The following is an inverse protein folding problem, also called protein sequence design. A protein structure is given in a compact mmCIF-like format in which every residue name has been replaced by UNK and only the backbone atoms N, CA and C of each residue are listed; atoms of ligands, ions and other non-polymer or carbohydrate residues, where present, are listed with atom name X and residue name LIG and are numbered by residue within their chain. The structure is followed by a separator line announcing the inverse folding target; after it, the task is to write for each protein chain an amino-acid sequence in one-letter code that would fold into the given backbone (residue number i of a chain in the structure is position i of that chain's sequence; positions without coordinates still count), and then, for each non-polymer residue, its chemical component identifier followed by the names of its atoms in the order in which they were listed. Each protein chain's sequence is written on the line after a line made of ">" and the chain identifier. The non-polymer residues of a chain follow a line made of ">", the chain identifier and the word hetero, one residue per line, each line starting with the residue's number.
data_IF_526022551306
#
_entry.id   IF_526022551306
#
_cell.length_a   1.000
_cell.length_b   1.000
_cell.length_c   1.000
_cell.angle_alpha   90.00
_cell.angle_beta   90.00
_cell.angle_gamma   90.00
#
_symmetry.space_group_name_H-M   'P 1'
#
loop_
_entity.id
_entity.type
_entity.pdbx_description
1 polymer ?
#
# COMPACT_ATOMS: atom_id res chain seq x y z
N UNK A 1 10.16 -13.88 20.35
CA UNK A 1 11.19 -12.61 20.11
C UNK A 1 9.99 -11.91 18.80
N UNK A 2 10.05 -10.84 19.25
CA UNK A 2 8.75 -9.51 18.16
C UNK A 2 10.08 -9.66 16.88
N UNK A 3 9.29 -10.31 16.19
CA UNK A 3 9.89 -10.55 14.76
C UNK A 3 9.17 -8.67 14.12
N UNK A 4 8.29 -8.74 14.52
CA UNK A 4 7.68 -7.64 13.79
C UNK A 4 7.00 -6.34 14.54
N UNK A 5 6.82 -5.04 14.38
CA UNK A 5 6.68 -4.41 15.20
C UNK A 5 5.43 -2.99 14.16
N UNK A 6 4.47 -2.27 14.89
CA UNK A 6 4.11 -1.38 14.03
C UNK A 6 3.73 -2.13 12.90
N UNK A 7 3.60 -1.23 11.67
CA UNK A 7 2.74 -1.70 10.70
C UNK A 7 3.08 -2.33 9.80
N UNK A 8 4.16 -3.14 10.13
CA UNK A 8 4.66 -4.29 9.36
C UNK A 8 4.14 -5.78 10.11
N UNK A 9 3.51 -5.47 11.50
CA UNK A 9 2.61 -6.50 12.23
C UNK A 9 1.33 -6.43 11.32
N UNK A 10 0.73 -5.35 11.69
CA UNK A 10 -0.35 -5.42 11.08
C UNK A 10 -1.22 -5.84 9.80
N UNK A 11 0.14 -5.16 8.43
CA UNK A 11 0.40 -6.26 7.37
C UNK A 11 0.09 -7.62 7.32
N UNK A 12 1.18 -8.36 8.63
CA UNK A 12 1.26 -9.78 8.61
C UNK A 12 -0.30 -10.37 8.95
N UNK A 13 -0.56 -9.50 10.08
CA UNK A 13 -1.92 -10.01 10.86
C UNK A 13 -2.89 -9.85 10.13
N UNK A 14 -2.75 -9.29 8.67
CA UNK A 14 -4.30 -9.70 7.52
C UNK A 14 -3.35 -10.87 6.69
N UNK A 15 -2.68 -11.67 6.58
CA UNK A 15 -2.26 -12.25 5.63
C UNK A 15 -2.65 -13.87 6.10
N UNK A 16 -3.68 -14.37 5.72
CA UNK A 16 -4.50 -15.65 5.80
C UNK A 16 -3.27 -16.67 5.96
N UNK A 17 -3.60 -17.67 6.72
CA UNK A 17 -2.86 -19.12 7.03
C UNK A 17 -3.16 -19.76 5.72
N UNK A 18 -2.72 -21.04 5.36
CA UNK A 18 -2.40 -21.96 3.97
C UNK A 18 -2.47 -21.44 2.72
N UNK A 19 -1.51 -20.59 2.68
CA UNK A 19 -1.21 -20.08 0.90
C UNK A 19 -0.07 -20.66 0.90
N UNK A 20 -0.42 -21.06 -0.62
CA UNK A 20 1.33 -21.97 -1.30
C UNK A 20 2.48 -20.74 -1.15
N UNK A 21 2.38 -19.33 -2.19
CA UNK A 21 3.11 -18.51 -2.50
C UNK A 21 2.83 -17.19 -1.92
N UNK A 22 3.63 -16.49 -1.30
CA UNK A 22 3.40 -15.19 -0.98
C UNK A 22 4.52 -14.26 -1.38
N UNK A 23 4.39 -13.34 -2.06
CA UNK A 23 5.68 -12.36 -2.69
C UNK A 23 5.18 -10.97 -1.59
N UNK A 24 6.65 -10.90 -1.29
CA UNK A 24 6.97 -9.34 -0.68
C UNK A 24 7.48 -7.95 -1.42
N UNK A 25 7.07 -7.64 -2.28
CA UNK A 25 7.85 -6.84 -3.58
C UNK A 25 8.19 -5.14 -2.23
N UNK A 26 9.34 -5.13 -3.19
CA UNK A 26 10.67 -3.80 -2.05
C UNK A 26 10.72 -4.51 -0.48
N UNK A 27 10.92 -5.63 -0.78
CA UNK A 27 11.12 -6.42 0.75
C UNK A 27 12.00 -5.88 1.67
N UNK A 28 13.28 -5.28 1.12
CA UNK A 28 14.19 -4.59 2.19
C UNK A 28 15.11 -5.85 2.48
N UNK A 29 14.77 -5.85 3.94
CA UNK A 29 15.55 -6.61 4.83
C UNK A 29 14.95 -7.99 4.92
N UNK A 30 13.85 -8.36 4.08
CA UNK A 30 12.70 -9.32 4.45
C UNK A 30 12.07 -9.80 5.69
N UNK A 31 12.33 -8.42 6.79
CA UNK A 31 11.64 -9.38 7.97
C UNK A 31 9.75 -9.59 7.91
N UNK A 32 9.43 -9.21 6.65
CA UNK A 32 7.85 -9.82 6.88
C UNK A 32 7.60 -10.90 5.95
N UNK A 33 8.48 -11.26 5.17
CA UNK A 33 8.14 -12.28 4.14
C UNK A 33 8.61 -13.60 5.21
N UNK A 34 9.85 -12.94 5.87
CA UNK A 34 10.51 -14.24 6.92
C UNK A 34 9.65 -14.58 7.90
N UNK A 35 8.94 -13.57 8.72
CA UNK A 35 7.78 -13.82 9.57
C UNK A 35 6.67 -14.73 9.10
N UNK A 36 6.31 -14.17 7.90
CA UNK A 36 5.31 -15.23 7.35
C UNK A 36 5.50 -16.14 7.22
N UNK A 37 7.25 -16.72 6.57
CA UNK A 37 7.14 -18.12 6.21
C UNK A 37 7.65 -19.11 7.64
N UNK A 38 8.04 -18.04 9.05
CA UNK A 38 8.60 -19.21 10.18
C UNK A 38 7.47 -19.30 10.69
N UNK A 39 6.05 -18.60 10.46
CA UNK A 39 4.71 -19.23 11.01
C UNK A 39 3.73 -19.66 10.38
N UNK A 40 4.13 -20.74 9.52
CA UNK A 40 3.79 -21.08 8.13
C UNK A 40 2.33 -20.70 7.67
N UNK A 41 2.49 -19.43 7.26
CA UNK A 41 1.54 -18.89 6.72
C UNK A 41 1.24 -19.11 5.22
N UNK A 42 2.61 -19.48 4.16
CA UNK A 42 2.85 -19.85 3.27
C UNK A 42 3.66 -20.41 3.45
N UNK A 43 3.47 -21.94 2.57
CA UNK A 43 4.66 -22.59 2.27
C UNK A 43 5.74 -22.07 1.37
N UNK A 44 5.76 -21.03 0.49
CA UNK A 44 7.17 -20.84 -0.27
C UNK A 44 6.59 -18.84 0.08
N UNK A 45 7.54 -18.44 -0.69
CA UNK A 45 8.00 -16.70 -0.34
C UNK A 45 9.15 -16.21 -1.57
N UNK A 46 8.53 -15.65 -1.81
CA UNK A 46 9.01 -14.65 -3.28
C UNK A 46 9.76 -13.44 -2.18
N UNK A 47 11.06 -13.08 -1.93
CA UNK A 47 11.11 -12.27 -1.65
C UNK A 47 12.10 -10.68 -3.36
N UNK A 48 11.56 -9.70 -3.19
CA UNK A 48 11.79 -8.92 -4.61
C UNK A 48 12.00 -7.87 -4.15
N UNK A 49 13.30 -7.09 -4.48
CA UNK A 49 13.78 -5.86 -4.31
C UNK A 49 14.37 -5.71 -5.57
N UNK A 50 14.69 -3.69 -5.94
CA UNK A 50 15.34 -3.33 -6.91
C UNK A 50 16.78 -3.37 -6.38
N UNK A 51 17.25 -2.95 -4.93
CA UNK A 51 18.45 -3.22 -4.28
C UNK A 51 19.06 -4.68 -4.00
N UNK A 52 19.90 -5.09 -4.61
CA UNK A 52 20.69 -6.56 -4.63
C UNK A 52 21.09 -6.34 -3.29
N UNK A 53 22.07 -5.01 -2.70
CA UNK A 53 21.94 -4.99 -1.27
C UNK A 53 21.30 -4.90 -0.10
N UNK A 54 20.21 -5.02 -0.39
CA UNK A 54 18.49 -5.37 0.34
C UNK A 54 18.25 -6.53 0.75
N UNK A 55 18.72 -7.45 -0.83
CA UNK A 55 18.19 -8.33 -0.76
C UNK A 55 19.20 -9.62 -0.17
N UNK A 56 20.68 -9.41 -0.03
CA UNK A 56 21.73 -9.56 0.58
C UNK A 56 21.17 -9.85 1.99
N UNK A 57 20.88 -8.63 2.90
CA UNK A 57 20.65 -8.63 4.40
C UNK A 57 19.09 -9.92 4.49
N UNK A 58 18.33 -9.96 3.61
CA UNK A 58 17.49 -10.93 3.38
C UNK A 58 17.68 -12.24 3.19
N UNK A 59 18.62 -12.62 2.12
CA UNK A 59 19.24 -13.81 2.22
C UNK A 59 20.01 -14.20 3.47
N UNK A 60 20.69 -13.32 4.11
CA UNK A 60 21.32 -13.75 5.65
C UNK A 60 20.17 -13.53 6.73
N UNK A 61 19.22 -13.04 7.01
CA UNK A 61 18.08 -13.24 7.64
C UNK A 61 17.44 -14.70 7.29
N UNK A 62 17.29 -15.31 6.18
CA UNK A 62 16.61 -16.29 5.93
C UNK A 62 17.72 -17.55 5.96
N UNK A 63 18.86 -17.18 5.75
CA UNK A 63 20.31 -18.65 6.71
C UNK A 63 19.83 -18.59 7.77
N UNK A 64 20.00 -17.06 8.89
CA UNK A 64 20.20 -17.63 10.33
C UNK A 64 18.92 -17.91 10.91
N UNK A 65 17.68 -18.31 9.97
CA UNK A 65 16.08 -18.37 10.12
C UNK A 65 15.68 -20.03 9.76
N UNK A 66 16.92 -20.46 8.69
CA UNK A 66 16.72 -21.75 7.74
C UNK A 66 15.68 -21.52 7.25
N UNK A 67 15.23 -20.65 6.10
CA UNK A 67 14.51 -20.54 5.09
C UNK A 67 14.47 -20.20 3.75
N UNK A 68 16.13 -20.69 3.67
CA UNK A 68 16.40 -20.44 2.22
C UNK A 68 16.13 -21.83 1.31
N UNK A 69 15.44 -22.86 1.87
CA UNK A 69 14.53 -24.05 0.85
C UNK A 69 13.14 -23.48 0.43
N UNK A 70 12.90 -22.23 0.84
CA UNK A 70 10.71 -21.95 1.24
C UNK A 70 11.42 -19.94 0.89
N UNK A 71 12.39 -19.82 0.64
CA UNK A 71 12.60 -18.34 0.21
C UNK A 71 13.29 -17.97 -1.03
N UNK A 72 12.66 -17.40 -2.00
CA UNK A 72 13.25 -17.48 -3.26
C UNK A 72 13.85 -15.71 -3.46
N UNK A 73 14.78 -15.28 -4.33
CA UNK A 73 15.30 -13.65 -3.86
C UNK A 73 15.33 -13.11 -5.44
N UNK A 74 14.63 -12.01 -6.01
CA UNK A 74 14.45 -11.50 -6.76
C UNK A 74 14.99 -10.04 -7.18
N UNK A 75 15.92 -9.97 -7.61
CA UNK A 75 16.63 -8.27 -8.08
C UNK A 75 15.53 -8.40 -9.15
N UNK A 76 14.64 -6.98 -9.11
CA UNK A 76 14.22 -6.40 -10.41
C UNK A 76 13.08 -5.68 -9.86
N UNK A 77 12.82 -4.59 -10.98
CA UNK A 77 11.49 -3.60 -10.77
C UNK A 77 10.15 -4.48 -10.88
N UNK A 78 9.40 -4.27 -9.26
CA UNK A 78 7.98 -4.84 -9.07
C UNK A 78 8.18 -6.55 -9.46
N UNK A 79 7.16 -6.43 -10.18
CA UNK A 79 7.04 -8.10 -10.52
C UNK A 79 7.30 -8.27 -11.59
N UNK A 80 7.93 -7.83 -12.36
CA UNK A 80 9.08 -7.88 -13.85
C UNK A 80 9.90 -9.06 -13.68
N UNK A 81 10.69 -9.73 -12.95
CA UNK A 81 11.46 -11.06 -12.48
C UNK A 81 9.95 -12.25 -12.20
N UNK A 82 8.86 -12.17 -12.07
CA UNK A 82 8.66 -13.30 -11.70
C UNK A 82 6.75 -13.00 -12.33
N UNK A 83 6.78 -12.20 -13.23
CA UNK A 83 5.21 -12.35 -14.11
C UNK A 83 4.40 -13.48 -14.49
N UNK A 84 4.95 -14.76 -14.38
CA UNK A 84 4.55 -15.79 -14.53
C UNK A 84 4.22 -16.90 -13.54
N UNK A 85 4.97 -16.20 -12.62
CA UNK A 85 4.77 -17.32 -11.54
C UNK A 85 3.35 -17.16 -10.98
N UNK A 86 2.54 -18.00 -10.40
CA UNK A 86 1.58 -18.26 -9.54
C UNK A 86 1.66 -17.34 -7.91
N UNK A 87 1.01 -16.35 -7.36
CA UNK A 87 1.00 -15.96 -6.22
C UNK A 87 0.09 -15.93 -5.40
N UNK A 88 -0.30 -16.50 -4.47
CA UNK A 88 -1.67 -15.97 -4.11
C UNK A 88 -1.57 -14.87 -3.24
N UNK A 89 -0.90 -14.16 -2.55
CA UNK A 89 -1.09 -13.20 -1.91
C UNK A 89 0.28 -12.08 -2.23
N UNK A 90 0.04 -11.16 -3.07
CA UNK A 90 1.16 -9.91 -3.09
C UNK A 90 1.30 -8.89 -2.19
N UNK A 91 2.19 -8.74 -1.67
CA UNK A 91 2.26 -7.16 -0.42
C UNK A 91 3.44 -6.03 -0.97
N UNK A 92 2.80 -5.09 -1.23
CA UNK A 92 3.20 -3.67 -1.95
C UNK A 92 3.36 -2.90 -1.10
N UNK A 93 4.29 -2.62 0.31
CA UNK A 93 4.53 -1.46 1.62
C UNK A 93 5.72 -0.47 1.38
N UNK A 94 5.80 0.60 1.61
CA UNK A 94 6.55 1.65 2.13
C UNK A 94 6.96 2.05 0.89
N UNK A 95 5.92 2.02 -0.45
CA UNK A 95 6.50 3.09 -1.23
C UNK A 95 5.50 3.95 -1.96
N UNK A 96 5.35 5.09 -2.49
CA UNK A 96 4.13 6.01 -2.61
C UNK A 96 2.95 5.47 -3.69
N UNK A 97 2.29 6.40 -3.59
CA UNK A 97 1.38 5.47 -4.21
C UNK A 97 1.30 5.41 -6.03
N UNK A 98 2.11 6.52 -6.31
CA UNK A 98 2.17 6.36 -7.87
C UNK A 98 3.11 5.34 -7.90
N UNK A 99 4.39 5.14 -7.23
CA UNK A 99 4.94 3.89 -7.15
C UNK A 99 4.13 2.52 -7.22
N UNK A 100 3.58 2.60 -6.57
CA UNK A 100 2.68 1.07 -6.39
C UNK A 100 1.54 0.67 -7.46
N UNK A 101 1.34 2.01 -8.10
CA UNK A 101 0.13 2.27 -9.30
C UNK A 101 0.91 1.54 -10.28
N UNK A 102 2.44 1.82 -10.50
CA UNK A 102 3.30 1.44 -11.53
C UNK A 102 3.49 -0.17 -11.80
N UNK A 103 3.82 -0.66 -10.22
CA UNK A 103 3.61 -1.89 -10.11
C UNK A 103 2.92 -2.53 -10.83
N UNK A 104 1.36 -2.33 -10.02
CA UNK A 104 0.26 -2.96 -10.30
C UNK A 104 0.11 -2.85 -11.57
N UNK A 105 0.66 -1.93 -12.42
CA UNK A 105 0.32 -1.61 -13.97
C UNK A 105 0.89 -3.21 -14.86
N UNK A 106 2.13 -3.49 -14.00
CA UNK A 106 2.90 -4.60 -14.90
C UNK A 106 2.30 -5.64 -14.80
N UNK A 107 3.02 -6.99 -15.32
CA UNK A 107 1.88 -7.80 -16.35
C UNK A 107 2.45 -9.11 -15.02
N UNK A 108 1.45 -9.85 -14.52
CA UNK A 108 1.73 -10.70 -13.23
C UNK A 108 0.57 -11.85 -12.87
N UNK A 109 0.77 -12.49 -12.09
CA UNK A 109 -0.69 -13.31 -11.81
C UNK A 109 -0.63 -14.01 -10.04
N UNK A 110 -0.85 -13.24 -9.36
CA UNK A 110 -1.30 -12.42 -8.24
C UNK A 110 -2.98 -12.62 -7.87
N UNK A 111 -3.23 -12.82 -7.26
CA UNK A 111 -4.71 -13.33 -6.98
C UNK A 111 -5.45 -12.44 -5.73
N UNK A 112 -4.31 -11.55 -5.13
CA UNK A 112 -4.58 -11.05 -3.91
C UNK A 112 -3.58 -9.62 -3.16
N UNK A 113 -3.70 -8.96 -3.40
CA UNK A 113 -2.88 -7.57 -2.95
C UNK A 113 -2.90 -6.92 -2.19
N UNK A 114 -2.25 -7.13 -0.55
CA UNK A 114 -1.97 -6.37 0.47
C UNK A 114 -1.43 -4.97 0.09
N UNK A 115 -1.97 -3.48 0.39
CA UNK A 115 -1.46 -2.27 -0.39
C UNK A 115 -1.11 -1.27 0.61
N UNK A 116 -0.37 -1.02 0.73
CA UNK A 116 0.18 -0.18 2.33
C UNK A 116 0.85 1.02 1.84
N UNK A 117 0.71 2.22 0.98
CA UNK A 117 1.45 3.33 0.45
C UNK A 117 1.61 4.05 1.28
N UNK A 118 2.76 4.92 1.31
CA UNK A 118 3.08 5.49 2.83
C UNK A 118 2.77 7.22 2.55
N UNK A 119 2.12 7.28 1.32
CA UNK A 119 1.62 8.82 0.76
C UNK A 119 0.71 8.18 -0.72
N UNK A 120 -0.06 9.34 -1.09
CA UNK A 120 -0.72 9.18 -2.60
C UNK A 120 -1.58 8.19 -2.32
N UNK A 121 -2.16 8.00 -1.21
CA UNK A 121 -3.30 6.55 -0.86
C UNK A 121 -4.60 6.66 -2.58
N UNK A 122 -5.43 8.13 -2.34
CA UNK A 122 -6.14 8.19 -3.24
C UNK A 122 -5.76 8.21 -5.28
N UNK A 123 -4.52 8.05 -5.17
CA UNK A 123 -4.40 7.60 -6.14
C UNK A 123 -4.26 5.93 -6.84
N UNK A 124 -3.68 5.09 -5.44
CA UNK A 124 -3.88 3.98 -5.10
C UNK A 124 -5.45 3.48 -5.84
N UNK A 125 -6.29 4.37 -4.89
CA UNK A 125 -7.66 3.91 -4.38
C UNK A 125 -8.50 3.88 -6.05
N UNK A 126 -8.06 5.17 -6.88
CA UNK A 126 -8.88 5.56 -7.67
C UNK A 126 -8.26 4.63 -9.10
N UNK A 127 -7.23 3.96 -9.02
CA UNK A 127 -6.72 2.85 -9.90
C UNK A 127 -7.68 1.41 -10.09
N UNK A 128 -7.18 0.94 -8.33
CA UNK A 128 -8.28 -0.15 -8.25
C UNK A 128 -9.95 -0.07 -8.78
N UNK A 129 -10.52 1.33 -8.61
CA UNK A 129 -11.55 1.47 -8.91
C UNK A 129 -11.74 1.63 -10.86
N UNK A 130 -10.61 2.00 -11.09
CA UNK A 130 -10.61 2.07 -12.74
C UNK A 130 -10.26 0.93 -13.69
N UNK A 131 -9.90 -0.12 -12.62
CA UNK A 131 -9.47 -1.27 -13.03
C UNK A 131 -9.98 -2.36 -12.55
N UNK A 132 -11.21 -2.30 -12.30
CA UNK A 132 -11.91 -3.45 -12.11
C UNK A 132 -10.86 -4.32 -10.51
N UNK A 133 -10.62 -3.54 -9.84
CA UNK A 133 -10.44 -4.24 -8.59
C UNK A 133 -11.71 -4.31 -7.46
N UNK A 134 -11.37 -5.50 -6.99
CA UNK A 134 -12.60 -5.67 -5.75
C UNK A 134 -11.97 -5.55 -4.43
N UNK A 135 -12.42 -4.66 -3.43
CA UNK A 135 -12.27 -4.18 -2.01
C UNK A 135 -12.53 -5.61 -1.48
N UNK A 136 -11.44 -5.82 -0.72
CA UNK A 136 -11.96 -6.87 0.54
C UNK A 136 -11.93 -6.53 1.71
N UNK A 137 -10.97 -5.43 2.02
CA UNK A 137 -10.88 -4.31 3.10
C UNK A 137 -10.05 -3.01 2.78
N UNK A 138 -10.23 -1.83 3.65
CA UNK A 138 -9.43 -0.97 3.19
C UNK A 138 -9.47 0.02 4.59
N UNK A 139 -8.21 -0.15 5.28
CA UNK A 139 -8.38 0.23 6.87
C UNK A 139 -7.50 1.08 7.04
N UNK A 140 -7.47 2.34 7.94
CA UNK A 140 -6.04 2.38 8.62
C UNK A 140 -5.69 3.04 9.89
N UNK A 141 -4.39 2.49 9.76
CA UNK A 141 -3.60 2.35 11.51
C UNK A 141 -2.29 3.44 11.22
N UNK A 142 -2.59 3.40 12.51
CA UNK A 142 -1.69 4.21 13.12
C UNK A 142 -0.22 3.80 14.09
N UNK A 143 0.96 4.39 13.49
CA UNK A 143 2.17 3.98 13.41
C UNK A 143 2.99 4.75 13.41
N UNK A 144 3.35 5.78 14.49
CA UNK A 144 4.24 7.33 14.30
C UNK A 144 3.02 7.94 13.71
N UNK A 145 2.83 7.56 12.12
CA UNK A 145 1.95 8.40 11.79
C UNK A 145 0.65 7.26 10.86
N UNK A 146 -0.20 7.68 9.99
CA UNK A 146 -1.37 6.72 9.69
C UNK A 146 -0.54 6.70 8.45
N UNK A 147 -1.01 4.86 8.27
CA UNK A 147 -0.90 4.24 6.80
C UNK A 147 -2.37 3.23 6.52
N UNK A 148 -2.75 3.33 5.69
CA UNK A 148 -3.71 2.87 4.92
C UNK A 148 -3.13 1.27 4.68
N UNK A 149 -4.39 0.56 4.92
CA UNK A 149 -3.94 -1.20 4.74
C UNK A 149 -5.34 -1.20 3.61
N UNK A 150 -4.45 -1.77 2.23
CA UNK A 150 -6.34 -1.96 1.25
C UNK A 150 -5.75 -3.49 0.83
N UNK A 151 -6.73 -4.20 1.04
CA UNK A 151 -6.61 -5.48 0.73
C UNK A 151 -7.55 -6.11 -0.48
N UNK A 152 -6.92 -6.32 -1.51
CA UNK A 152 -7.58 -6.24 -2.76
C UNK A 152 -7.63 -7.21 -3.87
N UNK A 153 -8.45 -7.83 -4.89
CA UNK A 153 -8.16 -8.76 -5.87
C UNK A 153 -9.36 -7.94 -6.89
N UNK A 154 -8.62 -9.27 -7.88
CA UNK A 154 -9.92 -8.32 -9.28
C UNK A 154 -11.01 -8.73 -8.61
N UNK A 155 -11.71 -7.62 -9.66
CA UNK A 155 -13.49 -8.15 -9.33
C UNK A 155 -14.08 -6.71 -9.68
N UNK A 156 -15.22 -6.10 -9.28
CA UNK A 156 -16.31 -5.12 -9.43
C UNK A 156 -15.90 -4.21 -7.97
N UNK A 157 -15.77 -3.23 -7.83
CA UNK A 157 -15.74 -2.51 -6.44
C UNK A 157 -16.27 -0.96 -6.86
N UNK A 158 -17.16 -0.59 -5.81
CA UNK A 158 -17.99 0.56 -6.07
C UNK A 158 -16.98 1.98 -4.70
N UNK A 159 -15.80 2.76 -5.23
CA UNK A 159 -15.49 3.93 -3.81
C UNK A 159 -16.40 5.30 -4.82
N UNK A 160 -17.14 5.67 -3.71
CA UNK A 160 -17.36 7.31 -3.55
C UNK A 160 -16.13 8.00 -3.51
N UNK A 161 -16.62 9.10 -3.51
CA UNK A 161 -15.46 10.33 -3.70
C UNK A 161 -14.72 10.33 -2.63
N UNK A 162 -15.72 10.48 -1.31
CA UNK A 162 -14.97 10.63 -0.06
C UNK A 162 -13.98 9.45 0.52
N UNK A 163 -14.46 8.49 -0.21
CA UNK A 163 -13.97 7.05 0.13
C UNK A 163 -12.39 6.80 -0.22
N UNK A 164 -12.18 7.25 -1.82
CA UNK A 164 -10.92 7.40 -2.55
C UNK A 164 -10.24 8.10 -1.63
N UNK A 165 -10.37 9.33 -0.49
CA UNK A 165 -9.66 9.99 -0.13
C UNK A 165 -9.03 9.41 1.86
N UNK A 166 -10.39 8.98 2.64
CA UNK A 166 -10.35 8.40 3.37
C UNK A 166 -10.41 7.14 3.64
N UNK A 167 -10.39 6.25 2.71
CA UNK A 167 -10.74 4.86 2.65
C UNK A 167 -12.28 4.43 3.41
N UNK A 168 -12.56 2.96 3.15
CA UNK A 168 -13.79 2.57 3.23
C UNK A 168 -14.32 2.69 4.65
N UNK A 169 -13.77 1.90 5.49
CA UNK A 169 -14.13 0.97 6.42
C UNK A 169 -13.12 1.45 8.03
N UNK A 170 -12.41 2.76 8.13
CA UNK A 170 -11.48 2.44 9.03
C UNK A 170 -12.24 3.53 10.18
N UNK A 171 -12.50 3.00 11.46
CA UNK A 171 -13.48 3.76 12.91
C UNK A 171 -11.64 4.60 13.05
N UNK A 172 -11.14 4.82 12.70
CA UNK A 172 -9.61 5.63 12.50
C UNK A 172 -9.87 7.05 11.66
N UNK A 173 -11.15 6.91 10.83
CA UNK A 173 -11.33 7.69 9.68
C UNK A 173 -11.36 9.30 10.07
N UNK A 174 -12.04 9.25 11.87
CA UNK A 174 -12.21 10.92 12.11
C UNK A 174 -10.75 11.52 12.39
N UNK A 175 -10.27 10.26 13.45
CA UNK A 175 -8.59 10.84 13.50
C UNK A 175 -8.08 10.98 12.71
N UNK A 176 -8.32 10.13 11.55
CA UNK A 176 -6.67 10.41 10.48
C UNK A 176 -7.28 11.73 10.09
N UNK A 177 -8.46 12.16 9.57
CA UNK A 177 -8.64 13.25 9.02
C UNK A 177 -8.61 14.17 9.78
N UNK A 178 -8.93 14.10 11.41
CA UNK A 178 -8.38 15.49 12.40
C UNK A 178 -7.02 15.67 11.92
N UNK A 179 -6.07 14.79 12.25
CA UNK A 179 -4.59 14.66 11.97
C UNK A 179 -4.41 15.23 10.73
N UNK A 180 -4.85 15.09 9.60
CA UNK A 180 -4.27 15.54 8.69
C UNK A 180 -5.47 16.93 8.26
N UNK A 181 -5.94 17.10 8.65
CA UNK A 181 -6.54 18.97 8.91
C UNK A 181 -5.48 19.63 8.17
N UNK A 182 -4.18 19.71 8.54
CA UNK A 182 -3.29 20.33 8.35
C UNK A 182 -3.30 20.12 6.54
N UNK A 183 -3.48 19.04 5.81
CA UNK A 183 -3.54 18.69 4.51
C UNK A 183 -4.76 19.83 3.68
N UNK A 184 -5.94 20.19 4.25
CA UNK A 184 -7.03 21.26 3.94
C UNK A 184 -6.27 22.32 4.17
N UNK A 185 -5.80 22.39 5.65
CA UNK A 185 -5.02 24.21 5.04
C UNK A 185 -4.40 24.51 4.32
N UNK A 186 -3.03 23.77 3.97
CA UNK A 186 -2.41 23.56 3.23
C UNK A 186 -3.12 23.46 1.80
N UNK A 187 -3.97 22.61 1.15
CA UNK A 187 -4.97 23.01 -0.28
C UNK A 187 -5.49 24.00 0.01
N UNK A 188 -6.00 24.59 0.80
CA UNK A 188 -6.86 25.66 0.86
C UNK A 188 -5.82 26.71 0.40
N UNK A 189 -4.90 26.93 1.16
CA UNK A 189 -3.65 28.25 1.07
C UNK A 189 -3.01 28.09 -0.38
N UNK A 190 -3.09 26.89 -0.89
CA UNK A 190 -2.25 26.36 -2.16
C UNK A 190 -3.68 27.26 -3.59
N UNK A 191 -4.49 26.92 -2.90
CA UNK A 191 -5.80 27.57 -4.01
C UNK A 191 -5.81 29.13 -3.94
N UNK A 192 -5.69 29.63 -2.67
CA UNK A 192 -5.50 31.17 -2.76
C UNK A 192 -4.67 31.35 -3.28
N UNK A 193 -3.20 30.89 -2.70
CA UNK A 193 -2.17 31.30 -3.86
C UNK A 193 -2.32 31.43 -5.02
N UNK A 194 -3.09 30.53 -5.50
CA UNK A 194 -2.70 30.55 -7.27
C UNK A 194 -3.59 31.10 -7.91
N UNK A 195 -4.83 31.96 -7.29
CA UNK A 195 -5.76 32.43 -7.63
C UNK A 195 -5.28 34.15 -7.81
N UNK A 196 -3.75 34.72 -7.07
CA UNK A 196 -3.50 35.66 -6.67
C UNK A 196 -2.29 35.73 -7.85
N UNK A 197 -1.82 34.45 -8.13
CA UNK A 197 -0.43 34.64 -9.14
C UNK A 197 -1.36 33.96 -10.79
N UNK A 198 -1.13 35.20 -11.63
CA UNK A 198 -1.72 34.90 -12.59
C UNK A 198 -0.78 34.26 -13.74
N UNK A 199 0.73 33.83 -13.47
CA UNK A 199 1.66 33.33 -13.56
C UNK A 199 1.73 31.47 -13.29
N UNK A 200 1.35 31.69 -12.17
CA UNK A 200 1.80 30.10 -11.59
C UNK A 200 0.63 28.87 -12.36
N UNK A 201 1.58 27.90 -12.58
CA UNK A 201 0.95 27.05 -13.14
C UNK A 201 -0.62 26.68 -12.88
N UNK A 202 -1.39 26.28 -13.47
CA UNK A 202 -2.80 25.42 -13.17
C UNK A 202 -2.51 24.66 -11.83
N UNK A 203 -3.44 24.85 -10.53
CA UNK A 203 -3.66 23.70 -10.17
C UNK A 203 -4.51 22.75 -10.77
N UNK A 204 -3.75 21.23 -10.64
CA UNK A 204 -4.27 19.90 -11.26
C UNK A 204 -5.84 20.03 -10.65
N UNK A 205 -6.85 19.48 -11.25
CA UNK A 205 -8.21 19.46 -10.76
C UNK A 205 -8.41 18.67 -10.02
N UNK A 206 -7.58 17.52 -9.74
CA UNK A 206 -6.89 16.45 -8.56
C UNK A 206 -7.19 17.30 -7.31
N UNK A 207 -6.46 18.01 -7.91
CA UNK A 207 -5.88 18.95 -6.03
C UNK A 207 -7.35 19.83 -5.54
N UNK A 208 -7.88 20.43 -6.65
CA UNK A 208 -9.26 20.94 -6.58
C UNK A 208 -10.01 20.31 -5.73
N UNK A 209 -10.68 19.08 -6.62
CA UNK A 209 -11.19 18.03 -6.27
C UNK A 209 -10.92 17.43 -4.92
N UNK A 210 -9.82 16.94 -4.21
CA UNK A 210 -9.17 16.49 -2.96
C UNK A 210 -9.74 17.76 -2.06
N UNK A 211 -9.60 19.42 -2.03
CA UNK A 211 -9.84 20.05 -1.48
C UNK A 211 -11.40 20.19 -1.12
N UNK A 212 -12.16 20.08 -2.25
CA UNK A 212 -13.91 20.09 -2.27
C UNK A 212 -14.33 18.55 -1.43
N UNK A 213 -13.62 17.41 -1.66
CA UNK A 213 -13.91 16.43 -1.04
C UNK A 213 -13.86 17.13 0.12
N UNK A 214 -12.82 16.95 1.11
CA UNK A 214 -12.43 16.88 2.01
C UNK A 214 -12.87 18.08 2.84
N UNK A 215 -13.47 19.25 2.37
CA UNK A 215 -14.22 20.62 2.97
C UNK A 215 -15.63 19.42 2.85
N UNK A 216 -15.93 19.23 2.15
CA UNK A 216 -17.66 18.79 2.64
C UNK A 216 -17.63 17.66 3.16
N UNK A 217 -17.02 16.58 3.90
CA UNK A 217 -16.77 15.71 4.63
C UNK A 217 -16.43 16.73 5.73
N UNK A 218 -15.40 17.42 5.92
CA UNK A 218 -15.33 18.07 7.15
C UNK A 218 -16.72 18.79 7.87
N UNK A 219 -17.39 19.25 6.82
CA UNK A 219 -18.74 20.31 7.31
C UNK A 219 -19.80 18.89 7.75
N UNK A 220 -19.95 17.99 7.47
CA UNK A 220 -20.82 16.87 7.36
C UNK A 220 -20.34 16.38 8.62
N UNK A 221 -19.43 16.35 9.38
CA UNK A 221 -19.27 15.88 10.52
C UNK A 221 -19.11 16.57 11.82
N UNK A 222 -19.37 17.61 11.62
CA UNK A 222 -19.33 18.96 12.75
C UNK A 222 -21.11 18.86 13.17
#
# INVERSE_FOLDING_TARGET
>A
MRILSGRLKEIYDVIPYGLDVVADIGADHGKLIAAILLKNKAQRGFALDISEKSLDKAKILAEERNLLDRLSFFVGDGFLPISKQKVDYAIIAGMGGHETVSILKQKNCVDTYVLSPHQDSHVVRKFLKDNNYSIISDFIIFDKKYYPIIITKKGINTYTDDELYLGKNSPSRQEFFDKNICRLEYLSNLLKTADKNLKSKPLSDEIIKEHEVLTKWHNSTK
#
